data_IF_316535340402
#
_entry.id   IF_316535340402
#
_cell.length_a   1.000
_cell.length_b   1.000
_cell.length_c   1.000
_cell.angle_alpha   90.00
_cell.angle_beta   90.00
_cell.angle_gamma   90.00
#
_symmetry.space_group_name_H-M   'P 1'
#
loop_
_entity.id
_entity.type
_entity.pdbx_description
1 polymer ?
#
# COMPACT_ATOMS: atom_id res chain seq x y z
N UNK A 1 -16.66 -1.14 1.97
CA UNK A 1 -15.92 -1.94 2.85
C UNK A 1 -14.40 -1.94 2.20
N UNK A 2 -13.38 -1.34 2.75
CA UNK A 2 -12.14 -1.99 2.52
C UNK A 2 -11.76 -2.55 3.92
N UNK A 3 -10.49 -3.64 3.13
CA UNK A 3 -9.47 -4.31 3.76
C UNK A 3 -8.17 -4.12 3.41
N UNK A 4 -7.20 -3.45 4.02
CA UNK A 4 -6.11 -3.21 3.58
C UNK A 4 -5.75 -4.63 3.73
N UNK A 5 -4.75 -4.83 2.44
CA UNK A 5 -3.67 -6.03 2.34
C UNK A 5 -2.27 -5.99 2.24
N UNK A 6 -1.48 -6.78 2.38
CA UNK A 6 -0.18 -7.06 2.15
C UNK A 6 0.16 -7.33 1.17
N UNK A 7 1.53 -7.37 0.13
CA UNK A 7 1.40 -7.85 -0.74
C UNK A 7 2.15 -9.36 -0.74
N UNK A 8 1.49 -10.74 -1.19
CA UNK A 8 1.74 -11.69 -0.53
C UNK A 8 1.06 -12.31 -0.01
N UNK A 9 -0.18 -11.64 0.93
CA UNK A 9 -1.45 -12.33 1.29
C UNK A 9 -2.42 -13.10 0.57
N UNK A 10 -2.34 -13.88 1.10
CA UNK A 10 -3.50 -14.55 0.27
C UNK A 10 -4.70 -14.65 0.37
N UNK A 11 -5.68 -13.72 -1.12
CA UNK A 11 -6.48 -13.02 -0.90
C UNK A 11 -7.78 -13.89 -1.60
N UNK A 12 -7.73 -15.12 -2.16
CA UNK A 12 -8.60 -15.99 -2.77
C UNK A 12 -8.01 -17.36 -3.37
N UNK A 13 -8.61 -18.12 -3.96
CA UNK A 13 -8.02 -19.20 -4.42
C UNK A 13 -9.00 -19.21 -5.76
N UNK A 14 -8.36 -19.84 -7.04
CA UNK A 14 -8.56 -20.18 -8.56
C UNK A 14 -9.73 -20.55 -8.40
N UNK A 15 -10.33 -20.17 -9.25
CA UNK A 15 -11.51 -21.06 -9.79
C UNK A 15 -12.18 -21.46 -10.90
N UNK A 16 -13.71 -20.94 -11.54
CA UNK A 16 -13.95 -20.88 -12.90
C UNK A 16 -15.51 -20.68 -12.80
N UNK A 17 -15.32 -19.34 -12.00
CA UNK A 17 -16.66 -18.81 -12.05
C UNK A 17 -16.60 -17.78 -13.39
N UNK A 18 -18.24 -17.49 -13.78
CA UNK A 18 -17.84 -16.00 -14.90
C UNK A 18 -18.06 -17.04 -15.69
N UNK A 19 -17.46 -15.83 -17.40
CA UNK A 19 -16.73 -16.55 -18.39
C UNK A 19 -15.57 -16.98 -18.45
N UNK A 20 -15.69 -18.24 -18.29
CA UNK A 20 -14.67 -18.98 -17.60
C UNK A 20 -14.34 -20.51 -18.67
N UNK A 21 -13.57 -20.71 -19.63
CA UNK A 21 -13.80 -21.99 -19.80
C UNK A 21 -12.61 -22.79 -19.38
N UNK A 22 -11.98 -23.10 -18.37
CA UNK A 22 -11.59 -23.76 -17.43
C UNK A 22 -10.76 -23.06 -16.40
N UNK A 23 -10.43 -23.65 -15.56
CA UNK A 23 -9.73 -23.08 -14.02
C UNK A 23 -8.46 -21.86 -14.20
N UNK A 24 -8.73 -20.64 -13.95
CA UNK A 24 -7.99 -19.47 -14.26
C UNK A 24 -8.16 -18.83 -13.59
N UNK A 25 -6.87 -18.08 -13.06
CA UNK A 25 -7.37 -16.17 -12.60
C UNK A 25 -6.96 -15.04 -13.90
N UNK A 26 -7.96 -14.49 -13.41
CA UNK A 26 -7.95 -13.20 -14.42
C UNK A 26 -7.62 -12.38 -13.32
N UNK A 27 -6.30 -12.07 -13.76
CA UNK A 27 -5.16 -10.55 -13.43
C UNK A 27 -5.23 -9.53 -14.47
N UNK A 28 -5.60 -8.61 -13.35
CA UNK A 28 -5.51 -7.18 -14.23
C UNK A 28 -5.28 -5.76 -13.27
N UNK A 29 -4.34 -5.12 -14.17
CA UNK A 29 -4.60 -3.65 -12.86
C UNK A 29 -4.98 -2.64 -14.03
N UNK A 30 -5.28 -1.48 -13.11
CA UNK A 30 -5.76 -0.40 -13.67
C UNK A 30 -4.74 1.15 -12.92
N UNK A 31 -4.48 2.10 -13.68
CA UNK A 31 -3.64 3.16 -13.71
C UNK A 31 -4.63 4.19 -13.79
N UNK A 32 -5.15 4.99 -13.25
CA UNK A 32 -5.98 6.35 -13.39
C UNK A 32 -7.18 5.45 -14.08
N UNK A 33 -8.01 4.39 -13.54
CA UNK A 33 -9.11 3.52 -14.04
C UNK A 33 -8.56 2.99 -14.96
N UNK A 34 -7.47 3.11 -16.10
CA UNK A 34 -7.08 2.30 -17.28
C UNK A 34 -6.26 0.91 -17.16
N UNK A 35 -6.99 0.48 -17.83
CA UNK A 35 -6.22 -0.84 -18.09
C UNK A 35 -4.79 -0.72 -18.27
N UNK A 36 -3.94 -1.23 -17.79
CA UNK A 36 -2.39 -1.68 -18.06
C UNK A 36 -2.31 -2.69 -18.59
N UNK A 37 -0.54 -2.68 -18.75
CA UNK A 37 -0.25 -4.53 -18.98
C UNK A 37 0.75 -4.26 -18.01
N UNK A 38 0.30 -5.85 -16.79
CA UNK A 38 0.68 -5.56 -15.60
C UNK A 38 1.80 -5.80 -14.98
N UNK A 39 2.98 -6.52 -16.69
CA UNK A 39 4.41 -6.76 -16.56
C UNK A 39 4.81 -5.66 -17.08
N UNK A 40 4.39 -4.54 -17.56
CA UNK A 40 5.40 -2.88 -17.16
C UNK A 40 5.23 -2.55 -15.95
N UNK A 41 4.65 -2.79 -15.12
CA UNK A 41 4.52 -1.92 -13.79
C UNK A 41 5.64 -2.91 -12.40
N UNK A 42 5.81 -4.39 -12.86
CA UNK A 42 6.40 -5.43 -12.44
C UNK A 42 8.24 -4.73 -12.18
N UNK A 43 8.94 -3.66 -11.60
CA UNK A 43 9.99 -3.63 -11.82
C UNK A 43 10.91 -4.94 -11.91
N UNK A 44 11.82 -5.25 -12.14
CA UNK A 44 12.90 -6.49 -12.00
C UNK A 44 13.07 -6.83 -10.97
N UNK A 45 13.11 -7.41 -10.27
CA UNK A 45 13.65 -8.12 -8.71
C UNK A 45 15.30 -7.65 -8.88
N UNK A 46 15.37 -6.58 -8.08
CA UNK A 46 16.75 -6.21 -7.44
C UNK A 46 17.31 -7.56 -6.50
N UNK A 47 19.02 -7.63 -6.88
CA UNK A 47 19.22 -8.58 -6.03
C UNK A 47 19.44 -8.23 -5.26
N UNK A 48 19.56 -9.08 -4.01
CA UNK A 48 19.51 -8.67 -2.38
C UNK A 48 21.06 -8.23 -2.10
N UNK A 49 20.54 -7.05 -0.93
CA UNK A 49 22.24 -6.41 -0.83
C UNK A 49 23.24 -7.78 -0.31
N UNK A 50 24.74 -7.42 -0.92
CA UNK A 50 25.18 -8.65 -0.49
C UNK A 50 26.12 -8.63 0.40
N UNK A 51 25.85 -9.78 1.25
CA UNK A 51 26.18 -9.97 2.93
C UNK A 51 26.98 -9.27 3.52
N UNK A 52 28.34 -9.01 2.95
CA UNK A 52 29.29 -7.89 3.17
C UNK A 52 28.95 -6.43 3.41
N UNK A 53 28.08 -6.29 2.50
CA UNK A 53 27.49 -4.69 3.03
C UNK A 53 26.45 -4.41 3.85
N UNK A 54 26.11 -5.42 4.11
CA UNK A 54 24.19 -5.79 4.71
C UNK A 54 24.45 -4.55 6.01
N UNK A 55 25.84 -4.97 7.02
CA UNK A 55 25.88 -3.90 8.12
C UNK A 55 25.69 -2.45 7.85
N UNK A 56 26.77 -2.27 6.84
CA UNK A 56 27.19 -0.39 5.95
C UNK A 56 25.58 0.16 5.56
N UNK A 57 24.87 -0.73 4.67
CA UNK A 57 23.36 -0.19 4.64
C UNK A 57 22.81 -0.20 5.35
N UNK A 58 22.87 -1.05 6.43
CA UNK A 58 21.63 -0.99 7.42
C UNK A 58 21.58 0.47 7.97
N UNK A 59 23.17 0.85 8.92
CA UNK A 59 22.81 1.70 9.62
C UNK A 59 23.05 3.14 8.63
N UNK A 60 23.62 2.95 7.17
CA UNK A 60 23.17 4.41 6.14
C UNK A 60 21.35 4.56 6.15
N UNK A 61 20.72 3.17 5.59
CA UNK A 61 18.89 3.23 5.89
C UNK A 61 18.80 3.82 6.83
N UNK A 62 19.23 3.18 8.13
CA UNK A 62 18.70 4.02 10.07
C UNK A 62 18.82 5.06 9.67
N UNK A 63 20.17 5.79 9.34
CA UNK A 63 20.95 7.34 9.58
C UNK A 63 19.53 8.11 8.68
N UNK A 64 19.57 8.40 7.17
CA UNK A 64 18.43 8.78 6.64
C UNK A 64 17.28 8.61 6.66
N UNK A 65 16.62 6.94 7.31
CA UNK A 65 15.19 7.32 7.57
C UNK A 65 14.94 8.26 8.82
N UNK A 66 16.22 8.48 9.51
CA UNK A 66 15.62 9.34 10.97
C UNK A 66 15.74 10.91 10.47
N UNK A 67 16.50 11.02 9.38
CA UNK A 67 16.53 12.56 8.78
C UNK A 67 15.55 12.85 7.81
N UNK A 68 14.84 11.58 7.26
CA UNK A 68 13.52 12.30 6.24
C UNK A 68 12.59 12.12 7.64
N UNK A 69 12.68 11.33 8.87
CA UNK A 69 11.16 11.75 9.87
C UNK A 69 11.35 12.96 10.71
N UNK A 70 12.46 13.35 10.76
CA UNK A 70 12.68 14.89 10.98
C UNK A 70 12.65 15.76 10.45
N UNK A 71 12.66 15.43 9.20
CA UNK A 71 12.49 16.65 8.34
C UNK A 71 10.60 16.46 7.99
N UNK A 72 10.15 16.00 8.13
CA UNK A 72 9.21 15.40 7.96
C UNK A 72 8.05 15.58 9.73
N UNK A 73 7.88 17.12 9.52
CA UNK A 73 7.07 17.41 10.76
C UNK A 73 5.44 16.91 9.94
N UNK A 74 4.79 16.37 10.27
CA UNK A 74 3.29 16.56 9.63
C UNK A 74 2.57 17.71 10.18
N UNK A 75 2.16 18.44 9.63
CA UNK A 75 1.27 19.68 9.80
C UNK A 75 0.22 19.53 11.11
N UNK A 76 0.51 19.77 12.30
CA UNK A 76 -0.83 19.33 13.32
C UNK A 76 -2.05 19.65 12.79
N UNK A 77 -2.17 17.96 12.80
CA UNK A 77 -3.69 18.15 12.36
C UNK A 77 -4.62 19.15 13.07
N UNK A 78 -5.15 19.77 12.39
CA UNK A 78 -6.55 20.60 12.52
C UNK A 78 -7.60 19.60 13.47
N UNK A 79 -7.51 19.55 14.82
CA UNK A 79 -8.66 18.10 15.19
C UNK A 79 -9.36 18.85 14.64
N UNK A 80 -10.85 17.51 13.81
CA UNK A 80 -11.90 18.37 13.75
C UNK A 80 -12.13 18.62 15.29
N UNK A 81 -13.22 19.89 15.20
CA UNK A 81 -13.75 20.96 16.37
C UNK A 81 -15.37 19.78 16.07
N UNK A 82 -14.87 19.01 17.37
CA UNK A 82 -16.36 18.02 17.56
C UNK A 82 -17.25 19.43 17.86
N UNK A 83 -17.76 19.83 16.52
CA UNK A 83 -19.20 20.49 16.35
C UNK A 83 -20.03 20.27 17.75
N UNK A 84 -20.24 21.29 18.58
CA UNK A 84 -21.31 21.80 19.75
C UNK A 84 -22.69 20.98 19.06
N UNK A 85 -22.95 19.77 19.67
CA UNK A 85 -24.64 19.47 20.18
C UNK A 85 -25.53 20.54 20.74
N UNK A 86 -25.92 21.56 20.07
CA UNK A 86 -26.67 21.74 20.34
C UNK A 86 -27.86 21.25 20.86
N UNK A 87 -28.45 21.65 21.99
CA UNK A 87 -29.06 20.71 23.31
C UNK A 87 -30.94 21.23 22.78
N UNK A 88 -30.97 21.90 21.68
CA UNK A 88 -32.36 22.64 21.48
C UNK A 88 -33.12 21.63 20.11
N UNK A 89 -32.63 20.45 19.77
CA UNK A 89 -33.64 20.09 18.29
C UNK A 89 -33.73 18.53 19.39
N UNK A 90 -34.96 18.20 20.56
CA UNK A 90 -35.70 17.12 20.78
C UNK A 90 -37.02 17.36 21.18
N UNK A 91 -37.58 18.36 19.89
CA UNK A 91 -39.35 18.61 21.17
C UNK A 91 -40.24 18.38 19.49
#
# INVERSE_FOLDING_TARGET
SGRSVRQGQTVGYVGMTGDATGPHLHFETRVGGKSVNPLTLIPPRAEPVAAAYRAEFDALRDRLKSEIERAWQPAPEAMPSDSAVDPADRS
#
